data_IF_443140946982
#
_entry.id   IF_443140946982
#
_cell.length_a   1.000
_cell.length_b   1.000
_cell.length_c   1.000
_cell.angle_alpha   90.00
_cell.angle_beta   90.00
_cell.angle_gamma   90.00
#
_symmetry.space_group_name_H-M   'P 1'
#
loop_
_entity.id
_entity.type
_entity.pdbx_description
1 polymer ?
#
# COMPACT_ATOMS: atom_id res chain seq x y z
N UNK A 1 11.08 41.34 31.06
CA UNK A 1 10.14 40.59 30.70
C UNK A 1 9.45 39.88 31.81
N UNK A 2 7.83 39.60 32.17
CA UNK A 2 7.55 39.03 32.95
C UNK A 2 6.77 37.83 32.87
N UNK A 3 7.47 37.17 33.84
CA UNK A 3 7.20 35.39 33.87
C UNK A 3 5.93 35.03 33.03
N UNK A 4 4.63 35.87 33.34
CA UNK A 4 3.43 35.60 32.42
C UNK A 4 3.76 35.38 30.89
N UNK A 5 4.22 36.81 30.59
CA UNK A 5 4.65 36.89 28.73
C UNK A 5 5.32 35.62 28.51
N UNK A 6 6.87 35.13 29.19
CA UNK A 6 7.55 33.97 28.69
C UNK A 6 6.81 32.85 28.67
N UNK A 7 5.63 32.54 29.98
CA UNK A 7 4.63 30.98 29.78
C UNK A 7 3.87 31.13 28.59
N UNK A 8 3.31 32.80 28.22
CA UNK A 8 2.24 32.63 27.37
C UNK A 8 3.05 32.29 25.52
N UNK A 9 4.49 32.65 25.58
CA UNK A 9 5.03 31.86 24.33
C UNK A 9 5.28 30.80 23.96
N UNK A 10 5.56 30.26 25.09
CA UNK A 10 5.65 28.84 25.48
C UNK A 10 4.30 28.19 24.83
N UNK A 11 3.17 28.71 25.86
CA UNK A 11 2.02 27.98 25.00
C UNK A 11 1.73 28.39 23.85
N UNK A 12 2.47 29.23 23.23
CA UNK A 12 1.37 29.47 22.10
C UNK A 12 2.42 28.37 20.85
N UNK A 13 4.00 28.61 21.26
CA UNK A 13 4.23 27.89 20.40
C UNK A 13 4.48 26.16 20.26
N UNK A 14 4.05 25.55 22.19
CA UNK A 14 3.59 24.61 22.18
C UNK A 14 2.28 24.28 21.57
N UNK A 15 1.18 25.08 20.91
CA UNK A 15 -0.01 24.90 20.23
C UNK A 15 0.07 25.17 19.01
N UNK A 16 0.91 25.74 18.20
CA UNK A 16 1.44 25.59 17.43
C UNK A 16 1.98 24.29 16.31
N UNK A 17 3.14 23.91 17.40
CA UNK A 17 3.75 22.83 16.73
C UNK A 17 3.18 21.82 16.64
N UNK A 18 1.94 21.02 17.94
CA UNK A 18 0.69 20.71 18.14
C UNK A 18 -0.11 20.57 16.58
N UNK A 19 -1.14 21.97 16.24
CA UNK A 19 -1.17 22.50 14.78
C UNK A 19 -0.71 21.80 13.78
N UNK A 20 1.00 22.14 14.23
CA UNK A 20 1.88 21.77 12.89
C UNK A 20 2.08 20.13 12.55
N UNK A 21 1.67 19.40 13.55
CA UNK A 21 1.70 18.01 13.28
C UNK A 21 0.15 17.33 13.33
N UNK A 22 -0.85 17.98 13.05
CA UNK A 22 -2.16 17.25 12.34
C UNK A 22 -2.09 18.11 11.21
N UNK A 23 -1.43 19.14 10.99
CA UNK A 23 -1.44 19.75 9.60
C UNK A 23 -0.49 18.31 8.51
N UNK A 24 -1.89 18.33 7.68
CA UNK A 24 -1.10 17.72 6.25
C UNK A 24 -0.07 16.55 6.02
N UNK A 25 -1.10 15.52 6.33
CA UNK A 25 -0.75 14.32 5.81
C UNK A 25 -1.44 14.43 4.38
N UNK A 26 -0.67 15.16 3.23
CA UNK A 26 -1.07 15.36 2.00
C UNK A 26 -1.70 14.15 1.91
N UNK A 27 -2.98 14.15 1.55
CA UNK A 27 -3.70 13.00 0.91
C UNK A 27 -2.98 12.24 0.05
N UNK A 28 -2.71 10.94 -0.05
CA UNK A 28 -1.59 10.27 -0.73
C UNK A 28 -2.49 9.80 -2.03
N UNK A 29 -2.54 10.67 -3.24
CA UNK A 29 -2.57 10.15 -4.06
C UNK A 29 -2.36 8.99 -5.24
N UNK A 30 -2.73 8.34 -6.38
CA UNK A 30 -2.07 6.90 -6.72
C UNK A 30 -0.73 7.34 -7.09
N UNK A 31 -0.62 8.47 -8.17
CA UNK A 31 0.79 9.22 -8.27
C UNK A 31 2.04 8.98 -7.29
N UNK A 32 1.34 9.96 -6.68
CA UNK A 32 2.45 10.10 -5.70
C UNK A 32 2.53 8.59 -4.87
N UNK A 33 1.53 7.76 -4.49
CA UNK A 33 2.34 6.40 -3.89
C UNK A 33 2.82 6.16 -4.99
N UNK A 34 2.95 5.64 -5.89
CA UNK A 34 3.76 5.53 -7.18
C UNK A 34 5.14 6.01 -7.35
N UNK A 35 5.22 7.27 -7.40
CA UNK A 35 6.37 7.73 -7.13
C UNK A 35 7.10 7.57 -6.12
N UNK A 36 6.46 7.79 -4.47
CA UNK A 36 7.25 7.28 -3.61
C UNK A 36 7.69 5.81 -3.51
N UNK A 37 7.25 4.71 -4.17
CA UNK A 37 7.46 3.36 -4.28
C UNK A 37 8.60 3.34 -5.60
N UNK A 38 8.21 4.08 -6.17
CA UNK A 38 9.58 3.86 -7.16
C UNK A 38 11.09 4.84 -6.41
N UNK A 39 11.00 5.60 -5.77
CA UNK A 39 11.93 6.27 -5.00
C UNK A 39 12.69 5.06 -4.10
N UNK A 40 11.77 4.60 -3.12
CA UNK A 40 11.82 3.71 -1.99
C UNK A 40 12.90 2.33 -2.60
N UNK A 41 12.65 1.75 -3.69
CA UNK A 41 13.78 1.53 -4.26
C UNK A 41 13.53 1.14 -5.91
N UNK A 42 15.08 1.91 -6.15
CA UNK A 42 15.37 1.79 -7.69
C UNK A 42 15.50 0.75 -8.66
N UNK A 43 15.16 -0.11 -7.84
CA UNK A 43 14.99 -1.61 -8.94
C UNK A 43 14.00 -1.83 -9.51
N UNK A 44 12.76 -1.23 -8.36
CA UNK A 44 11.15 -1.13 -9.22
C UNK A 44 11.25 -0.36 -10.42
N UNK A 45 10.48 -1.33 -12.01
CA UNK A 45 10.42 -1.08 -12.35
C UNK A 45 8.37 -0.30 -12.18
N UNK A 46 7.88 1.04 -12.53
CA UNK A 46 6.60 1.42 -12.16
C UNK A 46 6.34 1.76 -13.89
N UNK A 47 5.67 1.07 -14.21
CA UNK A 47 4.33 1.19 -15.63
C UNK A 47 3.38 2.70 -15.42
N UNK A 48 4.17 3.40 -15.42
CA UNK A 48 3.19 4.60 -14.83
C UNK A 48 2.75 5.29 -16.31
N UNK A 49 2.56 4.70 -17.37
CA UNK A 49 1.64 4.94 -18.70
C UNK A 49 0.85 3.76 -18.85
N UNK A 50 1.12 2.73 -18.73
CA UNK A 50 0.03 1.86 -18.23
C UNK A 50 -1.10 1.45 -17.13
N UNK A 51 -0.77 2.80 -16.37
CA UNK A 51 -1.92 2.89 -15.62
C UNK A 51 -3.07 3.00 -16.13
N UNK A 52 -4.72 2.16 -15.35
CA UNK A 52 -5.37 2.20 -15.91
C UNK A 52 -6.49 2.07 -14.15
N UNK A 53 -7.42 3.04 -14.95
CA UNK A 53 -8.61 3.21 -14.13
C UNK A 53 -9.78 2.58 -14.29
N UNK A 54 -10.77 2.10 -13.27
CA UNK A 54 -11.95 1.18 -13.27
C UNK A 54 -12.47 1.99 -12.16
N UNK A 55 -13.67 2.87 -12.42
CA UNK A 55 -13.91 3.23 -11.45
C UNK A 55 -13.52 4.21 -10.16
N UNK A 56 -13.71 3.97 -9.02
CA UNK A 56 -12.54 4.64 -8.03
C UNK A 56 -11.37 4.05 -7.39
N UNK A 57 -11.15 3.32 -8.99
CA UNK A 57 -8.92 2.07 -8.71
C UNK A 57 -8.83 2.17 -9.24
N UNK A 58 -7.53 2.91 -9.38
CA UNK A 58 -6.41 2.48 -9.95
C UNK A 58 -5.72 1.80 -10.20
N UNK A 59 -4.64 0.76 -11.20
CA UNK A 59 -4.46 0.13 -11.14
C UNK A 59 -2.63 0.26 -11.71
N UNK A 60 -1.51 -0.50 -11.62
CA UNK A 60 -0.55 0.10 -12.13
C UNK A 60 0.15 -1.57 -12.29
N UNK A 61 1.80 -1.45 -13.17
CA UNK A 61 2.03 -2.86 -13.05
C UNK A 61 3.49 -2.40 -12.48
N UNK A 62 3.81 -3.39 -11.58
CA UNK A 62 5.10 -3.39 -11.49
C UNK A 62 5.97 -4.44 -11.62
N UNK A 63 7.48 -4.38 -11.66
CA UNK A 63 7.83 -5.31 -12.17
C UNK A 63 9.31 -5.33 -10.94
N UNK A 64 10.00 -6.23 -10.42
CA UNK A 64 11.26 -6.20 -9.92
C UNK A 64 12.52 -6.37 -11.05
N UNK A 65 13.67 -6.33 -10.54
CA UNK A 65 14.50 -6.31 -11.09
C UNK A 65 15.59 -7.75 -11.71
N UNK A 66 14.63 -8.74 -10.95
CA UNK A 66 14.07 -10.25 -11.49
C UNK A 66 13.44 -10.77 -12.49
N UNK A 67 12.30 -9.09 -13.26
CA UNK A 67 11.65 -9.53 -14.06
C UNK A 67 9.98 -10.03 -13.84
N UNK A 68 9.71 -10.10 -12.22
CA UNK A 68 8.53 -10.69 -12.00
C UNK A 68 7.78 -9.42 -11.59
N UNK A 69 6.58 -9.77 -12.52
CA UNK A 69 5.56 -8.82 -12.13
C UNK A 69 4.33 -8.80 -11.39
N UNK A 70 4.34 -7.70 -11.06
CA UNK A 70 2.54 -7.48 -10.14
C UNK A 70 1.65 -6.32 -10.28
N UNK A 71 0.96 -6.86 -9.84
CA UNK A 71 -0.33 -5.89 -9.98
C UNK A 71 -0.49 -5.04 -9.08
N UNK A 72 -0.41 -3.75 -8.81
CA UNK A 72 -0.98 -2.37 -7.76
C UNK A 72 -2.40 -2.15 -8.24
N UNK A 73 -2.72 -2.54 -7.39
CA UNK A 73 -4.43 -1.67 -7.00
C UNK A 73 -4.79 -0.92 -6.01
N UNK A 74 -4.75 0.06 -6.31
CA UNK A 74 -5.61 1.56 -5.30
C UNK A 74 -6.56 1.94 -5.27
N UNK A 75 -7.29 1.58 -4.48
CA UNK A 75 -8.76 2.64 -4.25
C UNK A 75 -8.79 3.39 -3.81
N UNK A 76 -9.56 5.05 -4.34
CA UNK A 76 -9.44 6.05 -3.71
C UNK A 76 -11.16 6.77 -3.22
N UNK A 77 -10.61 7.36 -2.05
CA UNK A 77 -12.07 7.90 -1.73
C UNK A 77 -12.42 9.10 -2.80
N UNK A 78 -13.76 9.35 -2.64
CA UNK A 78 -14.34 10.66 -3.55
C UNK A 78 -13.40 11.93 -3.48
N UNK A 79 -12.06 12.51 -2.61
CA UNK A 79 -10.77 13.12 -2.73
C UNK A 79 -10.25 12.86 -3.79
N UNK A 80 -9.92 11.48 -3.96
CA UNK A 80 -9.03 11.29 -4.75
C UNK A 80 -7.69 10.41 -3.81
N UNK A 81 -8.12 10.42 -2.02
CA UNK A 81 -6.82 9.93 -1.97
C UNK A 81 -6.64 8.66 -1.88
N UNK A 82 -5.69 7.90 -1.55
CA UNK A 82 -5.94 6.43 -1.66
C UNK A 82 -6.36 5.80 -0.30
N UNK A 83 -7.46 5.12 -0.41
CA UNK A 83 -7.85 4.47 0.73
C UNK A 83 -7.60 3.58 1.33
N UNK A 84 -6.83 2.40 0.13
CA UNK A 84 -6.15 1.24 0.14
C UNK A 84 -5.34 0.77 -1.28
N UNK A 85 -4.47 -0.14 -0.63
CA UNK A 85 -3.21 -0.22 -1.80
C UNK A 85 -3.59 -1.74 -1.49
N UNK A 86 -3.80 -2.74 -2.70
CA UNK A 86 -3.69 -4.03 -2.50
C UNK A 86 -2.49 -4.45 -3.70
N UNK A 87 -1.49 -5.86 -3.10
CA UNK A 87 -0.50 -5.97 -4.19
C UNK A 87 -0.95 -7.43 -4.66
N UNK A 88 -0.76 -7.97 -5.92
CA UNK A 88 -1.38 -8.84 -6.34
C UNK A 88 0.32 -9.96 -7.16
N UNK A 89 0.60 -11.39 -7.44
CA UNK A 89 1.74 -11.86 -8.37
C UNK A 89 0.73 -12.97 -8.75
N UNK A 90 1.13 -13.78 -9.93
CA UNK A 90 0.65 -15.21 -10.27
C UNK A 90 1.88 -15.90 -9.97
N UNK A 91 3.46 -15.28 -9.65
CA UNK A 91 4.46 -16.16 -9.50
C UNK A 91 4.41 -16.57 -8.16
N UNK A 92 3.84 -17.78 -7.96
CA UNK A 92 3.53 -18.24 -6.46
C UNK A 92 4.83 -18.58 -6.12
N UNK A 93 5.87 -18.98 -6.65
CA UNK A 93 7.57 -19.66 -6.86
C UNK A 93 8.04 -18.36 -6.38
N UNK A 94 7.62 -17.18 -6.47
CA UNK A 94 8.63 -16.07 -6.22
C UNK A 94 8.07 -14.78 -4.74
N UNK A 95 7.83 -15.91 -4.18
CA UNK A 95 7.20 -15.53 -2.64
C UNK A 95 7.89 -14.58 -1.66
N UNK A 96 9.30 -15.05 -1.79
CA UNK A 96 10.11 -13.61 -0.83
C UNK A 96 10.09 -12.66 -1.29
N UNK A 97 10.50 -12.72 -2.94
CA UNK A 97 10.23 -11.30 -3.84
C UNK A 97 9.11 -10.44 -3.62
N UNK A 98 8.11 -11.49 -3.83
CA UNK A 98 6.59 -10.87 -3.45
C UNK A 98 6.16 -10.02 -1.98
N UNK A 99 6.85 -11.03 -0.46
CA UNK A 99 7.24 -10.04 0.36
C UNK A 99 7.80 -9.59 0.73
N UNK A 100 8.89 -9.15 -0.01
CA UNK A 100 9.76 -7.90 0.34
C UNK A 100 9.36 -6.63 -0.73
N UNK A 101 8.58 -7.22 -1.79
CA UNK A 101 7.31 -5.78 -2.10
C UNK A 101 6.37 -5.47 -1.16
N UNK A 102 6.03 -6.73 -0.37
CA UNK A 102 4.75 -6.09 0.37
C UNK A 102 5.34 -5.13 1.69
N UNK A 103 6.39 -5.46 2.02
CA UNK A 103 6.82 -4.43 3.34
C UNK A 103 7.58 -3.24 2.46
N UNK A 104 7.55 -3.15 0.86
CA UNK A 104 7.91 -1.74 0.65
C UNK A 104 6.81 -1.09 0.64
N UNK A 105 5.82 -1.98 0.13
CA UNK A 105 4.37 -1.10 -0.19
C UNK A 105 4.08 -0.56 1.13
N UNK A 106 4.08 -1.40 2.58
CA UNK A 106 3.57 -1.16 3.40
C UNK A 106 4.80 0.34 3.96
N UNK A 107 5.64 0.50 4.10
CA UNK A 107 6.69 1.55 4.41
C UNK A 107 6.50 3.13 3.93
N UNK A 108 5.82 2.73 2.42
CA UNK A 108 5.39 3.97 1.37
C UNK A 108 4.12 4.14 2.05
N UNK A 109 3.25 3.51 2.26
CA UNK A 109 1.64 3.75 2.45
C UNK A 109 1.13 4.04 4.02
N UNK A 110 2.15 2.93 5.25
CA UNK A 110 2.18 3.54 6.49
C UNK A 110 3.40 3.39 7.09
N UNK A 111 3.95 4.28 7.07
CA UNK A 111 5.38 4.86 7.46
C UNK A 111 5.54 5.04 9.07
N UNK A 112 4.82 5.00 9.40
CA UNK A 112 4.82 5.06 11.27
C UNK A 112 4.46 3.62 11.17
N UNK A 113 4.41 2.77 11.03
CA UNK A 113 3.71 1.29 11.43
C UNK A 113 5.15 0.90 11.70
N UNK A 114 4.86 -0.64 12.65
CA UNK A 114 6.02 -0.90 12.65
C UNK A 114 6.01 -2.20 11.55
N UNK A 115 6.65 -2.34 10.63
CA UNK A 115 6.72 -3.23 9.44
C UNK A 115 7.24 -4.67 9.59
N UNK A 116 8.45 -4.64 10.72
CA UNK A 116 8.59 -5.54 10.99
C UNK A 116 7.72 -6.69 12.10
N UNK A 117 7.14 -5.98 12.94
CA UNK A 117 5.62 -7.10 13.06
C UNK A 117 5.18 -7.26 12.30
N UNK A 118 4.24 -6.66 11.28
CA UNK A 118 3.51 -6.89 10.15
C UNK A 118 3.97 -8.03 9.41
N UNK A 119 5.25 -7.63 8.96
CA UNK A 119 5.63 -8.63 8.03
C UNK A 119 5.67 -10.18 8.82
N UNK A 120 6.07 -9.91 10.30
CA UNK A 120 6.20 -11.87 10.54
C UNK A 120 4.70 -12.42 11.39
N UNK A 121 3.74 -11.04 11.10
CA UNK A 121 2.80 -12.04 11.82
C UNK A 121 1.76 -12.19 10.51
N UNK A 122 2.00 -11.75 9.17
CA UNK A 122 1.46 -11.95 7.60
C UNK A 122 2.12 -13.06 7.33
N UNK A 123 3.63 -13.25 7.38
CA UNK A 123 3.98 -14.22 6.56
C UNK A 123 5.13 -15.03 7.42
N UNK A 124 4.51 -16.09 8.25
CA UNK A 124 4.66 -16.87 9.23
C UNK A 124 6.14 -17.86 8.34
N UNK A 125 7.42 -17.80 8.35
CA UNK A 125 8.63 -18.37 8.03
C UNK A 125 9.11 -18.11 6.94
N UNK A 126 8.65 -17.46 6.57
CA UNK A 126 8.74 -16.46 4.90
C UNK A 126 8.05 -16.92 4.02
N UNK A 127 6.87 -17.54 4.56
CA UNK A 127 5.43 -17.48 3.71
C UNK A 127 4.35 -17.00 3.74
N UNK A 128 3.52 -16.85 2.54
CA UNK A 128 2.76 -16.73 2.24
C UNK A 128 1.73 -18.13 2.37
N UNK A 129 0.43 -17.28 4.36
CA UNK A 129 -0.18 -18.41 4.40
C UNK A 129 -1.34 -18.77 3.18
N UNK A 130 -1.84 -20.12 2.77
CA UNK A 130 -3.23 -20.46 2.07
C UNK A 130 -4.28 -19.65 2.55
N UNK A 131 -4.28 -19.87 3.91
CA UNK A 131 -5.46 -18.72 4.76
C UNK A 131 -5.06 -17.52 4.71
N UNK A 132 -6.19 -16.54 4.58
CA UNK A 132 -6.33 -15.10 4.35
C UNK A 132 -5.80 -15.03 6.63
N UNK A 133 -4.32 -14.49 6.40
CA UNK A 133 -4.12 -14.23 7.50
C UNK A 133 -4.06 -12.10 7.29
N UNK A 134 -4.54 -12.14 8.94
CA UNK A 134 -5.04 -10.54 9.38
C UNK A 134 -3.62 -9.65 10.09
N UNK A 135 -3.40 -9.09 10.24
CA UNK A 135 -2.76 -7.90 11.12
C UNK A 135 -3.43 -6.56 11.46
N UNK A 136 -4.08 -6.14 12.80
CA UNK A 136 -4.84 -5.06 12.48
C UNK A 136 -3.66 -3.84 13.54
N UNK A 137 -3.47 -2.87 13.10
CA UNK A 137 -3.35 -1.90 13.65
C UNK A 137 -4.59 -1.12 14.00
N UNK A 138 -4.21 0.31 14.60
CA UNK A 138 -5.32 1.32 15.33
C UNK A 138 -5.92 2.26 13.87
N UNK A 139 -4.80 1.77 13.40
CA UNK A 139 -5.49 2.95 11.98
C UNK A 139 -5.59 1.76 10.39
N UNK A 140 -4.81 0.62 10.54
CA UNK A 140 -4.75 -0.02 9.09
C UNK A 140 -4.90 -1.45 9.16
N UNK A 141 -5.72 -2.34 8.46
CA UNK A 141 -5.85 -3.74 8.44
C UNK A 141 -4.84 -4.07 7.69
N UNK A 142 -4.27 -4.93 7.51
CA UNK A 142 -3.43 -5.46 6.70
C UNK A 142 -4.12 -7.12 6.44
N UNK A 143 -3.91 -7.32 5.34
CA UNK A 143 -4.51 -9.25 5.02
C UNK A 143 -3.24 -9.53 4.22
N UNK A 144 -2.98 -10.92 4.20
CA UNK A 144 -1.86 -11.59 3.02
C UNK A 144 -2.61 -13.42 2.89
N UNK A 145 -2.94 -13.60 1.68
CA UNK A 145 -3.36 -14.56 1.23
C UNK A 145 -2.22 -15.15 -0.02
N UNK A 146 -2.16 -16.81 -0.10
CA UNK A 146 -1.89 -17.35 -0.94
C UNK A 146 -3.05 -18.50 -1.73
N UNK A 147 -3.07 -18.92 -2.80
CA UNK A 147 -3.47 -19.82 -3.46
C UNK A 147 -2.55 -20.24 -4.78
N UNK A 148 -3.60 -21.55 -5.86
CA UNK A 148 -2.91 -22.17 -6.69
C UNK A 148 -2.44 -20.88 -7.62
N UNK A 149 -3.34 -19.97 -7.54
CA UNK A 149 -3.61 -19.03 -9.17
C UNK A 149 -2.56 -17.39 -8.40
N UNK A 150 -2.30 -17.30 -7.33
CA UNK A 150 -1.43 -16.04 -6.67
C UNK A 150 -0.83 -16.07 -5.39
N UNK A 151 -0.29 -14.71 -5.00
CA UNK A 151 -0.37 -14.59 -3.76
C UNK A 151 -0.52 -13.08 -4.02
N UNK A 152 -1.20 -12.41 -2.85
CA UNK A 152 -1.99 -11.38 -2.38
C UNK A 152 -1.85 -10.66 -1.47
N UNK A 153 -1.90 -9.26 -0.61
CA UNK A 153 -1.98 -8.73 0.10
C UNK A 153 -2.39 -7.21 0.46
N UNK A 154 -2.90 -7.17 0.73
CA UNK A 154 -3.51 -5.41 1.07
C UNK A 154 -3.40 -4.72 2.43
N UNK A 155 -3.60 -3.23 2.62
CA UNK A 155 -3.65 -2.57 3.59
C UNK A 155 -4.55 -1.61 3.33
N UNK A 156 -5.84 -1.58 4.23
CA UNK A 156 -6.91 -0.72 4.48
C UNK A 156 -6.92 0.34 5.21
N UNK A 157 -6.91 1.75 5.08
CA UNK A 157 -6.99 2.94 6.40
C UNK A 157 -8.35 2.68 6.57
N UNK A 158 -8.52 2.55 7.67
CA UNK A 158 -9.50 2.03 8.47
C UNK A 158 -10.38 3.47 9.13
N UNK A 159 -9.95 4.43 8.92
CA UNK A 159 -10.74 6.01 8.79
C UNK A 159 -11.28 6.14 7.58
N UNK A 160 -10.67 5.93 6.43
CA UNK A 160 -11.27 6.72 5.39
C UNK A 160 -12.61 5.58 4.63
N UNK A 161 -13.04 5.10 5.50
CA UNK A 161 -14.45 4.45 4.96
C UNK A 161 -14.55 2.90 5.81
N UNK A 162 -16.09 2.92 5.45
CA UNK A 162 -15.70 1.05 5.49
C UNK A 162 -15.12 -0.09 4.78
N UNK A 163 -15.44 -1.09 5.29
CA UNK A 163 -14.24 -2.39 4.75
C UNK A 163 -14.55 -2.29 2.72
N UNK A 164 -13.71 -2.03 2.17
CA UNK A 164 -13.65 -1.84 1.22
C UNK A 164 -13.96 -3.95 0.88
N UNK A 165 -15.11 -4.09 0.03
CA UNK A 165 -14.87 -5.82 0.11
C UNK A 165 -13.70 -5.69 -0.73
N UNK A 166 -12.60 -7.49 -0.21
CA UNK A 166 -10.79 -7.24 -0.34
C UNK A 166 -11.05 -7.32 -2.36
N UNK A 167 -10.07 -6.29 -2.63
CA UNK A 167 -10.16 -5.30 -4.01
C UNK A 167 -10.30 -6.34 -5.03
N UNK A 168 -9.82 -7.48 -4.58
CA UNK A 168 -9.61 -8.45 -6.10
C UNK A 168 -9.73 -9.63 -5.08
N UNK A 169 -10.77 -10.74 -5.38
CA UNK A 169 -10.83 -12.05 -5.85
C UNK A 169 -9.21 -12.56 -6.49
N UNK A 170 -8.83 -13.35 -6.26
CA UNK A 170 -7.74 -14.01 -6.65
C UNK A 170 -8.34 -14.66 -8.07
N UNK A 171 -9.76 -14.78 -8.39
CA UNK A 171 -10.34 -15.03 -9.74
C UNK A 171 -10.39 -13.76 -10.39
N UNK A 172 -10.52 -12.55 -10.03
CA UNK A 172 -10.65 -11.43 -10.96
C UNK A 172 -9.03 -11.10 -11.58
N UNK A 173 -8.08 -11.07 -11.02
CA UNK A 173 -6.34 -11.43 -10.92
C UNK A 173 -6.32 -11.83 -12.51
N UNK A 174 -6.83 -13.69 -12.58
CA UNK A 174 -6.47 -14.04 -13.64
C UNK A 174 -7.23 -13.42 -15.32
N UNK A 175 -8.41 -12.88 -14.35
CA UNK A 175 -8.76 -12.26 -15.95
C UNK A 175 -8.91 -10.91 -16.35
N UNK A 176 -7.63 -10.16 -15.07
CA UNK A 176 -7.53 -8.62 -15.62
C UNK A 176 -6.03 -9.07 -16.20
N UNK A 177 -4.93 -10.24 -15.74
CA UNK A 177 -3.72 -10.50 -16.03
C UNK A 177 -3.48 -10.73 -17.72
N UNK A 178 -4.87 -11.31 -17.65
CA UNK A 178 -4.95 -12.11 -19.28
C UNK A 178 -5.72 -11.05 -20.49
N UNK A 179 -6.41 -9.77 -19.76
CA UNK A 179 -6.70 -8.97 -20.85
C UNK A 179 -5.70 -7.55 -21.11
N UNK A 180 -4.97 -7.64 -20.38
CA UNK A 180 -3.71 -6.54 -20.25
C UNK A 180 -2.55 -6.66 -21.14
N UNK A 181 -2.30 -8.29 -21.42
CA UNK A 181 -0.84 -8.60 -22.09
C UNK A 181 -1.39 -8.05 -23.85
N UNK A 182 -1.09 -6.96 -24.29
CA UNK A 182 -0.81 -6.93 -25.69
C UNK A 182 -0.67 -7.82 -26.71
N UNK A 183 -1.51 -8.21 -27.51
CA UNK A 183 -1.39 -9.29 -28.39
C UNK A 183 0.14 -9.13 -28.91
N UNK A 184 1.30 -10.01 -28.85
CA UNK A 184 2.38 -9.42 -29.43
C UNK A 184 1.71 -10.44 -30.92
N UNK A 185 1.86 -9.30 -31.99
CA UNK A 185 1.56 -8.81 -33.40
C UNK A 185 3.18 -9.34 -33.68
#
# INVERSE_FOLDING_TARGET
MSRRAVTAVFLLISAAIALSSCALQTEMSPEIFLERLAEADKTLSVDFDGRYYSGDRCYCFVSDGGGTEYVLSMQTCADGSVQSVSLASTAVDRTAAFISLAGKVTSVYSPQEDIKAIVSALFLDGKVGERCEYYNTRRYEYSSASSENGLYFSIDDLRLGERSTPALTLGDLSGYLNRTKPSAQ
#
